data_IF_785573768806
#
_entry.id   IF_785573768806
#
_cell.length_a   1.000
_cell.length_b   1.000
_cell.length_c   1.000
_cell.angle_alpha   90.00
_cell.angle_beta   90.00
_cell.angle_gamma   90.00
#
_symmetry.space_group_name_H-M   'P 1'
#
loop_
_entity.id
_entity.type
_entity.pdbx_description
1 polymer ?
#
# COMPACT_ATOMS: atom_id res chain seq x y z
N UNK A 1 5.84 -4.11 18.60
CA UNK A 1 5.75 -5.29 17.66
C UNK A 1 5.55 -6.64 17.94
N UNK A 2 4.67 -7.22 16.99
CA UNK A 2 4.40 -8.64 17.32
C UNK A 2 4.46 -9.46 16.15
N UNK A 3 4.41 -10.88 16.21
CA UNK A 3 4.37 -11.95 14.97
C UNK A 3 3.15 -12.87 15.26
N UNK A 4 2.59 -12.91 14.18
CA UNK A 4 1.65 -14.15 13.95
C UNK A 4 1.16 -14.92 12.82
N UNK A 5 0.83 -15.63 13.10
CA UNK A 5 0.40 -16.56 12.17
C UNK A 5 -0.76 -16.01 11.45
N UNK A 6 -0.86 -16.07 10.35
CA UNK A 6 -2.28 -15.59 9.70
C UNK A 6 -2.04 -15.91 7.82
N UNK A 7 -3.12 -16.84 7.48
CA UNK A 7 -3.20 -17.32 6.32
C UNK A 7 -2.24 -18.40 5.65
N UNK A 8 -1.57 -18.97 7.21
CA UNK A 8 -0.50 -20.32 6.68
C UNK A 8 0.57 -19.84 6.89
N UNK A 9 1.15 -18.38 7.01
CA UNK A 9 2.38 -17.45 7.17
C UNK A 9 2.45 -16.63 8.12
N UNK A 10 3.83 -16.44 8.60
CA UNK A 10 4.52 -15.66 9.66
C UNK A 10 3.83 -13.62 9.07
N UNK A 11 3.45 -13.24 9.41
CA UNK A 11 2.84 -11.49 9.45
C UNK A 11 3.96 -10.93 10.47
N UNK A 12 4.80 -10.21 10.64
CA UNK A 12 5.28 -8.71 11.56
C UNK A 12 4.37 -7.88 11.42
N UNK A 13 4.05 -7.53 12.76
CA UNK A 13 2.94 -6.13 12.84
C UNK A 13 3.03 -5.08 13.90
N UNK A 14 2.42 -4.03 14.06
CA UNK A 14 2.72 -3.17 15.50
C UNK A 14 1.28 -2.32 15.33
N UNK A 15 1.44 -2.20 16.33
CA UNK A 15 0.02 -1.78 16.79
C UNK A 15 -0.05 -0.31 17.60
N UNK A 16 -0.54 0.33 17.08
CA UNK A 16 -0.79 2.01 18.26
C UNK A 16 -2.36 2.06 18.50
N UNK A 17 -1.98 3.27 19.41
CA UNK A 17 -3.76 3.42 20.07
C UNK A 17 -4.17 2.32 21.01
N UNK A 18 -5.31 2.42 21.35
CA UNK A 18 -6.43 1.75 22.20
C UNK A 18 -6.61 0.65 21.61
N UNK A 19 -7.15 -0.61 22.22
CA UNK A 19 -8.18 -1.31 21.29
C UNK A 19 -9.50 -1.39 21.48
N UNK A 20 -10.13 -0.35 22.11
CA UNK A 20 -11.52 0.19 21.91
C UNK A 20 -11.84 0.84 21.34
N UNK A 21 -10.66 1.47 20.51
CA UNK A 21 -11.09 2.67 19.71
C UNK A 21 -11.29 2.14 17.92
N UNK A 22 -12.07 2.77 16.98
CA UNK A 22 -12.36 1.84 15.42
C UNK A 22 -10.85 1.50 15.24
N UNK A 23 -10.51 0.35 14.53
CA UNK A 23 -9.27 -0.26 14.04
C UNK A 23 -9.38 0.22 12.46
N UNK A 24 -7.77 1.10 12.20
CA UNK A 24 -7.21 0.95 11.16
C UNK A 24 -6.46 -0.16 10.89
N UNK A 25 -6.28 -1.00 9.66
CA UNK A 25 -5.47 -1.45 8.70
C UNK A 25 -4.78 -0.76 7.85
N UNK A 26 -3.48 -0.60 8.21
CA UNK A 26 -2.52 -0.03 7.02
C UNK A 26 -1.69 -0.77 6.45
N UNK A 27 -2.07 -1.16 4.77
CA UNK A 27 -1.61 -1.65 4.01
C UNK A 27 -0.46 -1.20 3.06
N UNK A 28 1.02 -1.74 3.24
CA UNK A 28 1.95 -0.75 2.26
C UNK A 28 1.97 -1.33 0.96
N UNK A 29 2.60 -0.42 0.44
CA UNK A 29 3.07 -0.85 -1.21
C UNK A 29 4.06 -1.72 -1.69
N UNK A 30 4.64 -1.89 -2.81
CA UNK A 30 5.91 -2.67 -2.98
C UNK A 30 6.42 -2.50 -2.53
N UNK A 31 7.48 -3.59 -2.32
CA UNK A 31 8.64 -3.75 -1.61
C UNK A 31 8.95 -2.66 -0.47
N UNK A 32 8.04 -2.08 -0.48
CA UNK A 32 7.95 -1.07 1.27
C UNK A 32 7.63 -2.01 2.56
N UNK A 33 8.32 -1.75 3.27
CA UNK A 33 8.26 -2.52 4.55
C UNK A 33 6.96 -1.47 5.33
N UNK A 34 6.66 -2.15 6.56
CA UNK A 34 5.38 -1.49 7.23
C UNK A 34 5.79 -0.14 7.76
N UNK A 35 7.68 -0.05 8.37
CA UNK A 35 8.23 1.12 8.81
C UNK A 35 7.53 1.94 7.66
N UNK A 36 7.48 2.19 6.29
CA UNK A 36 7.31 3.23 5.56
C UNK A 36 6.09 4.04 5.87
N UNK A 37 5.01 3.21 6.65
CA UNK A 37 4.42 4.20 7.72
C UNK A 37 5.13 4.71 8.68
N UNK A 38 5.07 5.97 8.76
CA UNK A 38 5.89 6.43 9.48
C UNK A 38 4.97 6.63 11.10
N UNK A 39 6.15 6.47 12.31
CA UNK A 39 5.71 6.14 13.34
C UNK A 39 4.79 7.31 14.17
N UNK A 40 5.29 8.32 13.10
CA UNK A 40 4.64 9.94 13.82
C UNK A 40 3.17 9.63 12.95
N UNK A 41 3.34 9.68 11.85
CA UNK A 41 1.91 8.97 11.73
C UNK A 41 0.79 8.00 12.11
N UNK A 42 1.55 7.23 12.71
CA UNK A 42 0.39 6.07 13.34
C UNK A 42 0.27 6.72 14.39
N UNK A 43 1.17 7.21 14.92
CA UNK A 43 0.60 7.92 16.65
C UNK A 43 -0.16 9.07 16.31
N UNK A 44 -0.16 10.20 15.12
CA UNK A 44 -0.77 11.03 14.81
C UNK A 44 -2.66 10.70 14.83
N UNK A 45 -2.73 9.65 13.74
CA UNK A 45 -3.93 8.27 13.82
C UNK A 45 -4.51 8.03 14.92
N UNK A 46 -3.60 7.50 16.02
CA UNK A 46 -3.85 7.09 17.25
C UNK A 46 -4.81 8.37 18.57
N UNK A 47 -3.43 9.27 18.53
CA UNK A 47 -4.19 10.34 19.07
C UNK A 47 -5.40 11.11 18.30
N UNK A 48 -5.97 10.66 17.52
CA UNK A 48 -7.54 11.12 16.67
C UNK A 48 -8.44 10.13 17.21
N UNK A 49 -7.81 8.80 17.62
CA UNK A 49 -8.85 7.86 18.78
C UNK A 49 -9.15 6.53 17.97
N UNK A 50 -7.94 6.33 17.22
CA UNK A 50 -7.74 5.28 16.28
C UNK A 50 -7.26 4.20 16.55
N UNK A 51 -7.64 2.51 16.93
CA UNK A 51 -6.39 1.53 16.91
C UNK A 51 -5.91 1.48 15.65
N UNK A 52 -4.80 1.69 15.46
CA UNK A 52 -3.89 1.56 14.35
C UNK A 52 -2.56 0.11 14.35
N UNK A 53 -2.71 -0.47 13.29
CA UNK A 53 -2.43 -1.74 12.56
C UNK A 53 -1.93 -1.42 11.60
N UNK A 54 -0.43 -1.54 11.54
CA UNK A 54 0.93 -1.34 10.27
C UNK A 54 1.42 -3.18 10.57
N UNK A 55 1.45 -3.95 9.18
CA UNK A 55 2.50 -4.81 9.04
C UNK A 55 2.79 -5.13 7.77
N UNK A 56 4.09 -5.23 7.95
CA UNK A 56 4.94 -6.00 6.85
C UNK A 56 4.55 -7.10 6.00
N UNK A 57 3.88 -6.72 4.50
CA UNK A 57 3.35 -7.75 3.61
C UNK A 57 4.12 -8.89 3.23
N UNK A 58 3.53 -10.28 2.74
CA UNK A 58 4.24 -11.07 2.56
C UNK A 58 5.38 -10.98 2.04
N UNK A 59 6.24 -11.61 1.93
CA UNK A 59 7.92 -11.26 1.05
C UNK A 59 8.39 -10.23 1.39
N UNK A 60 8.09 -9.34 2.34
CA UNK A 60 9.05 -7.86 2.72
C UNK A 60 9.30 -8.36 3.99
N UNK A 61 10.42 -7.13 4.64
CA UNK A 61 10.38 -6.99 5.74
C UNK A 61 10.68 -8.20 6.90
N UNK A 62 10.27 -8.13 7.55
CA UNK A 62 10.37 -9.66 8.92
C UNK A 62 9.05 -10.62 8.72
N UNK A 63 8.07 -10.57 8.08
CA UNK A 63 6.89 -11.23 7.62
C UNK A 63 7.61 -12.44 6.14
N UNK A 64 7.18 -13.50 6.41
CA UNK A 64 7.45 -15.09 5.71
C UNK A 64 7.77 -14.29 4.25
N UNK A 65 9.26 -14.99 4.01
CA UNK A 65 9.88 -14.95 2.42
C UNK A 65 9.20 -16.09 1.81
N UNK A 66 9.33 -15.72 0.64
CA UNK A 66 8.54 -16.92 0.10
C UNK A 66 9.38 -17.54 -1.19
N UNK A 67 10.36 -17.61 -0.57
CA UNK A 67 11.62 -18.19 -1.44
C UNK A 67 11.38 -19.70 -2.34
N UNK A 68 10.67 -20.49 -1.29
CA UNK A 68 10.60 -21.77 -1.93
C UNK A 68 9.47 -21.48 -3.13
N UNK A 69 9.11 -20.57 -3.61
CA UNK A 69 8.12 -20.16 -4.62
C UNK A 69 9.13 -20.15 -5.98
N UNK A 70 10.56 -19.67 -5.87
CA UNK A 70 11.21 -19.50 -7.24
C UNK A 70 11.48 -18.15 -7.07
N UNK A 71 12.82 -17.69 -8.05
CA UNK A 71 12.47 -16.49 -8.69
C UNK A 71 11.73 -15.91 -9.30
N UNK A 72 11.85 -14.79 -9.71
CA UNK A 72 10.51 -14.23 -10.57
C UNK A 72 11.10 -12.54 -11.02
N UNK A 73 10.85 -13.09 -12.60
CA UNK A 73 11.15 -11.97 -13.32
C UNK A 73 10.12 -11.00 -13.57
N UNK A 74 10.02 -10.05 -13.22
CA UNK A 74 9.42 -8.49 -12.96
C UNK A 74 9.06 -8.24 -14.62
N UNK A 75 10.48 -8.06 -15.28
CA UNK A 75 10.50 -7.38 -16.55
C UNK A 75 10.11 -8.37 -17.77
N UNK A 76 9.94 -9.60 -17.47
CA UNK A 76 9.61 -10.38 -18.18
C UNK A 76 7.72 -10.66 -18.69
N UNK A 77 7.28 -10.06 -17.17
CA UNK A 77 5.82 -10.60 -16.71
C UNK A 77 4.97 -9.04 -16.98
N UNK A 78 5.85 -8.29 -17.31
CA UNK A 78 5.51 -6.63 -17.48
C UNK A 78 5.25 -6.84 -19.06
N UNK A 79 6.67 -7.44 -19.83
CA UNK A 79 6.97 -7.31 -21.32
C UNK A 79 5.05 -8.29 -21.79
N UNK A 80 4.90 -9.26 -21.17
CA UNK A 80 3.93 -10.48 -21.23
C UNK A 80 2.25 -9.65 -20.95
N UNK A 81 2.60 -8.77 -20.01
CA UNK A 81 1.21 -8.06 -19.95
C UNK A 81 1.14 -6.91 -20.69
N UNK A 82 1.85 -6.23 -21.41
CA UNK A 82 1.66 -5.58 -22.42
C UNK A 82 1.42 -6.21 -23.66
N UNK A 83 2.39 -7.14 -24.16
CA UNK A 83 1.47 -7.80 -25.10
C UNK A 83 0.25 -8.82 -25.48
N UNK A 84 -0.55 -8.62 -24.07
CA UNK A 84 -1.89 -8.70 -23.38
C UNK A 84 -1.82 -10.52 -23.48
N UNK A 85 -1.06 -10.96 -22.79
CA UNK A 85 -0.57 -12.58 -22.43
C UNK A 85 -0.79 -12.72 -21.13
N UNK A 86 -1.25 -13.72 -20.84
CA UNK A 86 -1.87 -14.14 -19.15
C UNK A 86 -0.02 -14.42 -18.39
N UNK A 87 0.19 -13.68 -17.41
CA UNK A 87 1.23 -13.24 -16.66
C UNK A 87 0.66 -14.56 -15.23
N UNK A 88 2.24 -15.73 -15.65
CA UNK A 88 1.58 -16.74 -14.27
C UNK A 88 2.48 -15.76 -12.77
N UNK A 89 1.95 -15.85 -11.26
CA UNK A 89 2.37 -15.35 -10.50
C UNK A 89 2.30 -16.63 -9.30
N UNK A 90 3.56 -16.63 -8.64
CA UNK A 90 3.84 -17.33 -7.08
C UNK A 90 2.71 -17.01 -6.47
N UNK A 91 2.25 -15.94 -6.31
CA UNK A 91 1.03 -15.57 -5.32
C UNK A 91 0.46 -14.26 -6.13
N UNK A 92 -0.61 -14.11 -5.62
CA UNK A 92 -1.59 -12.92 -6.32
C UNK A 92 -2.14 -11.75 -5.37
N UNK A 93 -2.50 -10.42 -5.68
CA UNK A 93 -3.04 -9.87 -5.24
C UNK A 93 -3.96 -10.21 -4.11
N UNK A 94 -5.28 -10.98 -4.36
CA UNK A 94 -5.68 -11.51 -3.66
C UNK A 94 -5.25 -12.41 -2.40
N UNK A 95 -4.51 -13.43 -2.99
CA UNK A 95 -3.69 -14.16 -1.31
C UNK A 95 -2.89 -12.66 -0.12
N UNK A 96 -2.84 -11.63 -0.88
CA UNK A 96 -2.18 -10.97 -0.01
C UNK A 96 -3.15 -9.86 0.60
N UNK A 97 -4.42 -9.85 0.26
CA UNK A 97 -6.00 -9.57 0.69
C UNK A 97 -6.67 -10.54 1.41
N UNK A 98 -6.04 -11.88 1.50
CA UNK A 98 -6.43 -13.06 2.64
C UNK A 98 -5.54 -12.99 3.84
N UNK A 99 -4.05 -12.36 3.40
CA UNK A 99 -3.22 -12.32 4.70
C UNK A 99 -3.87 -11.16 5.39
N UNK A 100 -3.97 -10.22 4.56
CA UNK A 100 -4.54 -8.71 5.53
C UNK A 100 -5.96 -9.39 6.29
N UNK A 101 -6.88 -9.94 6.26
CA UNK A 101 -8.15 -10.95 6.72
C UNK A 101 -7.59 -11.43 7.97
N UNK A 102 -6.56 -12.73 7.62
CA UNK A 102 -5.94 -13.51 8.15
C UNK A 102 -5.12 -12.83 9.25
N UNK A 103 -4.84 -11.35 9.18
CA UNK A 103 -4.01 -10.91 10.44
C UNK A 103 -5.73 -10.36 11.05
N UNK A 104 -6.35 -9.77 10.85
CA UNK A 104 -7.31 -9.35 11.79
C UNK A 104 -8.19 -10.29 12.03
N UNK A 105 -8.34 -11.36 11.85
CA UNK A 105 -8.67 -12.76 12.38
C UNK A 105 -7.64 -13.35 13.67
N UNK A 106 -6.42 -13.58 13.42
CA UNK A 106 -5.33 -13.54 14.30
C UNK A 106 -5.05 -12.65 15.56
N UNK A 107 -5.61 -11.29 15.51
CA UNK A 107 -6.03 -10.11 16.36
C UNK A 107 -6.89 -9.55 16.96
N UNK A 108 -8.48 -10.35 16.36
CA UNK A 108 -9.65 -10.93 17.06
C UNK A 108 -10.55 -9.74 16.61
N UNK A 109 -10.19 -9.16 15.39
CA UNK A 109 -11.00 -8.10 14.49
C UNK A 109 -12.13 -8.76 13.56
N UNK A 110 -13.01 -8.44 13.81
CA UNK A 110 -14.43 -9.15 13.00
C UNK A 110 -13.73 -8.41 11.65
N UNK A 111 -13.98 -6.93 11.52
CA UNK A 111 -13.15 -6.22 10.50
C UNK A 111 -12.52 -5.00 10.85
N UNK A 112 -12.35 -4.23 9.92
CA UNK A 112 -11.68 -3.16 9.83
C UNK A 112 -12.03 -1.52 8.90
N UNK A 113 -11.49 -0.45 9.51
CA UNK A 113 -11.40 0.32 7.96
C UNK A 113 -9.93 0.40 7.44
N UNK A 114 -9.91 -0.03 6.00
CA UNK A 114 -8.46 -0.28 5.30
C UNK A 114 -7.81 0.97 4.63
N UNK A 115 -6.84 0.95 4.71
CA UNK A 115 -6.07 2.12 4.37
C UNK A 115 -5.14 1.24 3.72
N UNK A 116 -4.69 1.18 2.60
CA UNK A 116 -3.84 1.16 1.21
C UNK A 116 -3.04 2.21 0.82
N UNK A 117 -1.35 2.14 0.55
CA UNK A 117 -1.38 2.98 -0.04
C UNK A 117 -0.23 2.11 -1.22
N UNK A 118 -0.48 2.48 -2.87
CA UNK A 118 0.20 2.14 -3.54
C UNK A 118 -0.73 0.74 -3.86
N UNK A 119 0.29 -0.43 -4.12
CA UNK A 119 0.33 -1.83 -4.24
C UNK A 119 -0.94 -2.11 -3.37
N UNK A 120 -0.45 -1.33 -1.85
CA UNK A 120 -1.63 -2.01 -0.37
C UNK A 120 -3.03 -1.44 -0.76
N UNK A 121 -2.84 -0.46 -1.90
CA UNK A 121 -4.56 0.12 -2.09
C UNK A 121 -5.07 -0.83 -3.41
N UNK A 122 -4.08 -1.63 -4.01
CA UNK A 122 -4.57 -2.43 -4.68
C UNK A 122 -4.82 -4.19 -3.94
N UNK A 123 -4.43 -4.12 -3.25
CA UNK A 123 -4.62 -4.93 -2.39
C UNK A 123 -6.02 -4.84 -1.30
N UNK A 124 -6.54 -3.20 -0.59
CA UNK A 124 -6.97 -3.21 -0.25
C UNK A 124 -8.62 -3.11 -1.18
N UNK A 125 -8.37 -2.93 -2.60
CA UNK A 125 -9.15 -3.17 -3.73
C UNK A 125 -9.72 -4.43 -3.55
N UNK A 126 -8.62 -5.89 -3.22
CA UNK A 126 -9.39 -7.01 -3.58
C UNK A 126 -9.63 -7.58 -1.98
N UNK A 127 -9.37 -6.87 -1.15
CA UNK A 127 -9.88 -7.25 0.06
C UNK A 127 -11.28 -6.58 0.12
N UNK A 128 -11.71 -5.39 -0.47
CA UNK A 128 -13.52 -4.94 -0.04
C UNK A 128 -13.97 -5.81 -1.02
N UNK A 129 -13.49 -6.55 -2.08
CA UNK A 129 -14.06 -7.15 -3.14
C UNK A 129 -14.37 -8.40 -3.19
N UNK A 130 -13.22 -8.94 -2.41
CA UNK A 130 -13.51 -10.72 -2.05
C UNK A 130 -14.14 -10.51 -0.63
N UNK A 131 -13.94 -9.93 0.30
CA UNK A 131 -14.28 -9.83 1.50
C UNK A 131 -15.54 -8.86 2.05
N UNK A 132 -15.99 -7.93 1.33
CA UNK A 132 -16.60 -6.81 1.81
C UNK A 132 -17.36 -7.04 3.40
N UNK A 133 -17.59 -7.96 4.02
CA UNK A 133 -18.11 -8.17 5.39
C UNK A 133 -16.88 -7.73 6.41
N UNK A 134 -15.44 -7.69 5.63
CA UNK A 134 -14.25 -7.39 6.43
C UNK A 134 -13.67 -6.13 6.94
N UNK A 135 -14.85 -5.25 5.78
CA UNK A 135 -14.05 -3.61 5.44
C UNK A 135 -15.27 -3.19 6.02
N UNK A 136 -15.02 -1.88 7.11
CA UNK A 136 -16.06 -0.83 7.13
C UNK A 136 -15.64 0.08 6.37
N UNK A 137 -14.80 0.27 5.85
CA UNK A 137 -14.26 1.57 4.58
C UNK A 137 -13.45 0.87 3.81
N UNK A 138 -13.34 2.08 3.06
CA UNK A 138 -12.00 1.87 1.83
C UNK A 138 -11.43 3.60 1.73
N UNK A 139 -9.67 3.29 2.67
CA UNK A 139 -9.06 4.69 2.06
C UNK A 139 -7.92 4.07 0.79
N UNK A 140 -8.09 4.39 -0.47
CA UNK A 140 -6.88 4.03 -1.49
C UNK A 140 -6.21 5.58 -1.83
N UNK A 141 -4.94 5.56 -1.66
CA UNK A 141 -3.68 6.54 -1.28
C UNK A 141 -2.77 5.90 -2.73
N UNK A 142 -2.66 6.86 -3.59
CA UNK A 142 -1.89 7.35 -4.63
C UNK A 142 -1.98 5.75 -5.17
N UNK A 143 -3.16 5.04 -5.74
CA UNK A 143 -3.40 3.50 -6.44
C UNK A 143 -4.09 3.48 -7.45
N UNK A 144 -3.97 2.86 -7.91
CA UNK A 144 -5.15 2.17 -9.01
C UNK A 144 -5.56 1.08 -9.22
N UNK A 145 -6.93 1.25 -10.03
CA UNK A 145 -7.67 0.04 -10.60
C UNK A 145 -7.29 -0.85 -11.40
N UNK A 146 -6.15 -0.81 -12.16
CA UNK A 146 -5.27 -1.61 -12.85
C UNK A 146 -4.17 -0.92 -13.47
N UNK A 147 -2.96 -1.61 -14.04
CA UNK A 147 -1.99 -1.10 -14.78
C UNK A 147 -2.22 -0.04 -15.87
N UNK A 148 -1.60 1.04 -15.07
CA UNK A 148 -1.39 2.33 -16.32
C UNK A 148 -0.31 2.82 -16.61
N UNK A 149 0.87 2.27 -17.29
CA UNK A 149 2.18 2.55 -17.45
C UNK A 149 2.20 3.94 -17.41
N UNK A 150 3.62 4.29 -16.24
CA UNK A 150 4.05 5.10 -16.11
C UNK A 150 5.21 5.39 -17.00
N UNK A 151 5.54 6.45 -16.71
CA UNK A 151 7.21 7.42 -17.48
C UNK A 151 7.91 6.60 -17.44
N UNK A 152 8.85 5.53 -18.41
CA UNK A 152 9.74 4.45 -18.30
C UNK A 152 11.21 5.34 -17.47
N UNK A 153 11.62 6.33 -17.72
CA UNK A 153 12.47 6.35 -16.41
C UNK A 153 12.01 6.39 -15.14
N UNK A 154 10.96 6.45 -15.11
CA UNK A 154 10.31 6.53 -13.29
C UNK A 154 9.86 5.16 -12.98
N UNK A 155 9.83 4.13 -13.41
CA UNK A 155 9.97 2.44 -13.71
C UNK A 155 10.96 1.92 -14.03
N UNK A 156 12.26 2.74 -14.49
CA UNK A 156 13.52 1.84 -14.51
C UNK A 156 13.95 2.14 -13.29
N UNK A 157 13.19 2.87 -12.19
CA UNK A 157 14.20 2.96 -10.39
C UNK A 157 13.69 1.04 -9.91
N UNK A 158 12.70 0.78 -10.22
CA UNK A 158 12.44 -0.79 -9.32
C UNK A 158 13.05 -1.93 -10.16
N UNK A 159 14.37 -1.57 -11.08
CA UNK A 159 14.83 -2.48 -12.01
C UNK A 159 16.34 -2.07 -11.82
N UNK A 160 16.94 -0.83 -11.29
CA UNK A 160 18.37 -0.86 -11.25
C UNK A 160 19.04 -1.64 -10.65
N UNK A 161 20.02 -2.24 -11.18
CA UNK A 161 21.27 -3.49 -10.71
C UNK A 161 21.44 -2.90 -9.16
N UNK A 162 21.77 -4.20 -8.46
CA UNK A 162 21.99 -3.84 -6.68
C UNK A 162 23.89 -3.24 -6.96
N UNK A 163 24.00 -2.21 -6.25
CA UNK A 163 25.34 -1.89 -6.22
C UNK A 163 26.24 -2.20 -5.31
N UNK A 164 26.12 -3.37 -4.80
CA UNK A 164 26.71 -4.59 -4.09
C UNK A 164 27.33 -4.19 -2.71
N UNK A 165 26.85 -2.79 -2.63
CA UNK A 165 27.29 -1.95 -1.31
C UNK A 165 26.33 -1.41 -0.48
N UNK A 166 26.31 -1.52 0.63
CA UNK A 166 25.77 -0.62 1.83
C UNK A 166 25.25 0.77 1.16
N UNK A 167 26.38 1.57 1.28
CA UNK A 167 26.31 3.17 0.56
C UNK A 167 25.41 3.40 -0.63
N UNK A 168 25.56 2.26 -1.26
CA UNK A 168 25.45 2.38 -2.92
C UNK A 168 23.82 2.34 -3.04
N UNK A 169 23.30 1.18 -2.40
CA UNK A 169 21.79 0.83 -1.75
C UNK A 169 21.10 1.88 -1.56
N UNK A 170 21.75 2.41 -0.49
CA UNK A 170 21.06 3.93 0.44
C UNK A 170 20.68 5.21 -0.47
N UNK A 171 21.67 5.14 -1.39
CA UNK A 171 22.34 5.94 -2.65
C UNK A 171 21.00 5.92 -3.52
N UNK A 172 21.11 4.93 -3.87
CA UNK A 172 20.00 4.23 -4.72
C UNK A 172 18.28 4.62 -4.69
N UNK A 173 17.98 4.25 -3.33
CA UNK A 173 17.19 4.29 -2.75
C UNK A 173 16.51 6.25 -2.40
N UNK A 174 17.36 6.64 -2.24
CA UNK A 174 17.33 8.01 -1.94
C UNK A 174 16.88 8.94 -3.57
N UNK A 175 17.74 8.26 -4.59
CA UNK A 175 17.50 8.52 -5.83
C UNK A 175 16.38 8.18 -6.42
N UNK A 176 15.87 7.27 -6.06
CA UNK A 176 14.79 6.53 -6.56
C UNK A 176 13.25 7.56 -5.61
N UNK A 177 13.30 7.70 -4.19
CA UNK A 177 12.63 8.50 -3.39
C UNK A 177 12.63 10.12 -4.42
N UNK A 178 13.65 10.38 -4.88
CA UNK A 178 13.61 11.23 -5.61
C UNK A 178 13.08 11.94 -6.80
N UNK A 179 13.39 10.52 -7.86
CA UNK A 179 12.20 10.22 -8.66
C UNK A 179 10.98 9.80 -8.72
N UNK A 180 10.72 9.73 -7.48
CA UNK A 180 8.77 9.05 -7.44
C UNK A 180 8.49 10.46 -6.40
N UNK A 181 9.34 11.69 -6.00
CA UNK A 181 8.49 12.69 -5.44
C UNK A 181 8.28 13.74 -6.31
N UNK A 182 6.70 13.93 -6.04
CA UNK A 182 6.00 15.17 -6.89
C UNK A 182 7.13 16.64 -7.28
N UNK A 183 7.56 16.80 -5.83
CA UNK A 183 8.36 18.23 -6.15
C UNK A 183 7.61 19.38 -5.81
N UNK A 184 6.57 19.28 -5.07
CA UNK A 184 5.53 20.14 -4.77
C UNK A 184 5.75 20.32 -3.37
N UNK A 185 6.17 18.78 -2.40
CA UNK A 185 6.55 19.57 -1.10
C UNK A 185 8.27 18.98 -1.34
N UNK A 186 8.60 19.64 0.44
CA UNK A 186 10.10 19.96 0.44
C UNK A 186 10.76 18.08 0.43
N UNK A 187 11.93 18.10 -0.20
CA UNK A 187 12.45 16.90 0.10
C UNK A 187 13.54 16.60 1.03
N UNK A 188 13.54 15.91 2.13
CA UNK A 188 14.43 16.27 2.95
C UNK A 188 15.59 14.77 2.91
N UNK A 189 16.58 15.18 2.53
CA UNK A 189 17.57 14.00 1.78
C UNK A 189 17.81 13.40 2.92
N UNK A 190 18.18 14.13 3.59
CA UNK A 190 18.92 13.25 5.20
C UNK A 190 17.96 12.29 6.02
N UNK A 191 16.45 12.68 6.18
CA UNK A 191 14.95 12.33 6.60
C UNK A 191 14.86 10.98 5.54
N UNK A 192 14.73 10.84 4.23
CA UNK A 192 15.14 9.76 3.30
C UNK A 192 16.05 8.69 3.36
N UNK A 193 17.54 9.53 3.26
CA UNK A 193 18.57 8.68 3.24
C UNK A 193 18.85 7.85 5.02
N UNK A 194 18.23 8.22 6.03
CA UNK A 194 18.37 7.12 7.63
C UNK A 194 16.71 6.74 7.16
N UNK A 195 15.95 6.77 6.73
CA UNK A 195 14.56 5.63 6.53
C UNK A 195 15.05 4.48 5.61
N UNK A 196 16.24 4.83 4.70
CA UNK A 196 16.07 4.34 3.68
C UNK A 196 17.15 3.17 4.37
N UNK A 197 18.22 3.88 4.84
CA UNK A 197 19.24 3.20 5.81
C UNK A 197 18.62 2.21 6.82
N UNK A 198 17.88 2.27 7.82
CA UNK A 198 16.70 2.00 8.32
C UNK A 198 16.18 0.47 7.83
N UNK A 199 15.50 0.68 7.09
CA UNK A 199 15.21 -0.30 6.50
C UNK A 199 15.53 -1.41 5.57
N UNK A 200 16.81 -1.17 5.14
CA UNK A 200 17.44 -2.02 4.37
C UNK A 200 19.02 -2.85 5.65
N UNK A 201 18.92 -1.52 6.74
CA UNK A 201 19.43 -2.68 7.59
C UNK A 201 18.33 -3.54 8.49
N UNK A 202 16.77 -2.95 8.33
CA UNK A 202 15.99 -4.51 9.16
C UNK A 202 15.26 -5.78 8.35
N UNK A 203 15.94 -5.22 6.83
CA UNK A 203 15.63 -6.18 6.17
C UNK A 203 16.19 -6.05 4.56
N UNK A 204 16.78 -6.34 3.63
CA UNK A 204 17.11 -6.31 2.34
C UNK A 204 16.55 -7.72 1.59
N UNK A 205 15.25 -7.45 1.01
CA UNK A 205 14.54 -8.94 0.35
C UNK A 205 14.30 -8.54 -1.17
N UNK A 206 15.31 -7.85 -2.23
CA UNK A 206 14.67 -7.98 -3.67
C UNK A 206 13.81 -9.22 -4.36
N UNK A 207 14.35 -10.21 -3.89
CA UNK A 207 13.45 -11.21 -4.53
C UNK A 207 11.90 -11.17 -4.01
N UNK A 208 11.31 -10.93 -2.69
CA UNK A 208 10.36 -10.94 -3.06
C UNK A 208 9.89 -9.39 -3.31
N UNK A 209 10.33 -8.15 -3.65
CA UNK A 209 9.76 -6.91 -4.09
C UNK A 209 9.75 -7.70 -5.55
N UNK A 210 10.73 -8.70 -6.23
CA UNK A 210 10.03 -9.01 -7.56
C UNK A 210 9.31 -9.69 -7.77
N UNK A 211 8.38 -10.62 -7.03
CA UNK A 211 7.42 -11.63 -7.03
C UNK A 211 6.09 -10.96 -6.64
N UNK A 212 6.05 -9.72 -5.64
CA UNK A 212 4.94 -8.59 -5.67
C UNK A 212 4.70 -7.67 -6.73
N UNK A 213 5.94 -7.42 -7.44
CA UNK A 213 5.94 -6.99 -8.79
C UNK A 213 5.11 -7.86 -9.88
N UNK A 214 5.53 -9.14 -9.80
CA UNK A 214 4.38 -10.12 -10.32
C UNK A 214 3.34 -10.26 -10.58
N UNK A 215 3.19 -10.08 -9.45
CA UNK A 215 1.45 -10.18 -8.35
C UNK A 215 0.77 -8.79 -8.82
N UNK A 216 1.11 -8.09 -9.03
CA UNK A 216 0.48 -6.70 -9.79
C UNK A 216 0.35 -6.45 -10.63
N UNK A 217 0.94 -7.32 -11.84
CA UNK A 217 0.99 -7.32 -13.24
C UNK A 217 -0.21 -8.17 -13.24
N UNK A 218 -0.23 -9.44 -12.91
CA UNK A 218 -0.78 -10.64 -13.17
C UNK A 218 -2.62 -10.63 -12.77
N UNK A 219 -2.60 -9.68 -11.57
CA UNK A 219 -3.63 -9.20 -10.82
C UNK A 219 -4.70 -8.36 -11.90
N UNK A 220 -4.28 -7.45 -13.11
CA UNK A 220 -5.22 -6.85 -13.96
C UNK A 220 -5.72 -5.99 -13.68
N UNK A 221 -6.86 -5.63 -14.32
CA UNK A 221 -8.09 -4.84 -14.53
C UNK A 221 -9.17 -5.17 -13.73
N UNK A 222 -9.71 -4.29 -11.91
CA UNK A 222 -10.54 -4.49 -11.43
C UNK A 222 -11.51 -3.22 -11.36
N UNK A 223 -11.24 -2.80 -12.36
CA UNK A 223 -12.33 -1.61 -12.82
C UNK A 223 -14.06 -1.83 -12.40
N UNK A 224 -14.33 -3.18 -12.98
CA UNK A 224 -15.42 -3.68 -13.20
C UNK A 224 -16.12 -4.43 -11.75
N UNK A 225 -15.13 -4.80 -11.27
CA UNK A 225 -15.45 -5.67 -9.89
C UNK A 225 -15.67 -4.49 -8.80
N UNK A 226 -14.35 -3.44 -8.90
CA UNK A 226 -15.16 -2.58 -8.22
C UNK A 226 -16.67 -1.54 -7.99
N UNK A 227 -17.20 -1.98 -8.99
CA UNK A 227 -18.40 -1.04 -9.22
C UNK A 227 -19.54 -2.12 -8.20
N UNK A 228 -18.83 -3.04 -7.35
CA UNK A 228 -19.93 -3.60 -6.74
C UNK A 228 -19.39 -3.37 -5.22
N UNK A 229 -18.94 -2.55 -4.93
CA UNK A 229 -18.41 -2.23 -3.71
C UNK A 229 -19.18 -0.89 -3.42
N UNK A 230 -19.53 -1.35 -2.03
CA UNK A 230 -20.94 -0.44 -1.41
C UNK A 230 -20.82 -0.26 0.17
N UNK A 231 -19.29 0.48 0.29
CA UNK A 231 -19.04 0.69 1.24
C UNK A 231 -18.55 2.60 1.17
N UNK A 232 -18.29 3.30 2.20
CA UNK A 232 -17.95 4.71 2.53
C UNK A 232 -16.44 4.28 2.19
N UNK A 233 -16.03 5.26 0.71
CA UNK A 233 -14.03 5.41 -0.06
C UNK A 233 -14.58 6.54 0.09
N UNK A 234 -12.88 6.59 0.20
CA UNK A 234 -11.80 8.03 -0.04
C UNK A 234 -10.49 7.29 -0.46
N UNK A 235 -10.64 8.17 -1.85
CA UNK A 235 -9.09 8.42 -2.85
C UNK A 235 -8.56 9.15 -2.70
N UNK A 236 -7.23 9.31 -2.23
CA UNK A 236 -6.16 10.31 -1.88
C UNK A 236 -5.44 10.05 -2.80
N UNK A 237 -5.06 11.34 -3.89
CA UNK A 237 -3.86 10.68 -4.80
C UNK A 237 -3.16 12.30 -5.10
N UNK A 238 -2.03 12.34 -5.47
CA UNK A 238 -1.17 13.33 -5.52
C UNK A 238 -1.02 13.83 -7.40
N UNK A 239 -1.25 15.15 -7.46
CA UNK A 239 -1.47 16.01 -8.58
C UNK A 239 -0.05 15.22 -9.57
N UNK A 240 0.57 15.02 -8.86
CA UNK A 240 2.17 14.62 -9.69
C UNK A 240 2.71 13.88 -9.21
N UNK A 241 1.97 12.90 -9.23
CA UNK A 241 2.45 11.44 -8.57
C UNK A 241 2.95 10.70 -10.24
N UNK A 242 4.18 10.69 -10.38
CA UNK A 242 4.62 10.22 -11.63
C UNK A 242 4.90 8.10 -11.85
N UNK A 243 4.95 7.66 -10.76
CA UNK A 243 4.86 6.67 -11.04
C UNK A 243 3.24 5.88 -11.00
N UNK A 244 2.51 6.12 -9.76
CA UNK A 244 1.22 5.81 -10.46
C UNK A 244 0.31 7.04 -10.74
N UNK A 245 0.21 7.57 -12.14
CA UNK A 245 -0.79 8.80 -12.50
C UNK A 245 -1.89 9.07 -12.27
N UNK A 246 -2.14 10.81 -11.63
CA UNK A 246 -3.54 10.74 -11.16
C UNK A 246 -4.63 9.85 -11.71
N UNK A 247 -4.21 9.74 -12.89
CA UNK A 247 -5.50 8.87 -14.13
C UNK A 247 -5.92 7.35 -12.95
N UNK A 248 -5.09 6.88 -12.41
CA UNK A 248 -5.23 5.83 -11.46
C UNK A 248 -6.57 5.61 -10.15
N UNK A 249 -5.85 7.50 -9.42
CA UNK A 249 -7.25 7.69 -8.49
C UNK A 249 -8.88 8.15 -9.09
N UNK A 250 -8.26 8.92 -10.10
CA UNK A 250 -9.56 9.36 -10.89
C UNK A 250 -10.14 8.05 -11.54
N UNK A 251 -9.44 6.99 -12.10
CA UNK A 251 -10.71 5.85 -12.33
C UNK A 251 -11.13 4.75 -11.44
N UNK A 252 -10.11 4.71 -10.10
CA UNK A 252 -10.62 4.45 -8.86
C UNK A 252 -11.96 4.97 -8.19
N UNK A 253 -12.21 5.99 -8.31
CA UNK A 253 -12.80 6.78 -7.48
C UNK A 253 -14.60 6.91 -8.71
N UNK A 254 -14.32 6.62 -10.02
CA UNK A 254 -14.90 6.34 -10.90
C UNK A 254 -15.70 5.28 -11.19
N UNK A 255 -15.15 4.05 -10.70
CA UNK A 255 -15.87 2.86 -10.61
C UNK A 255 -16.11 2.25 -9.01
N UNK A 256 -16.00 3.51 -8.13
CA UNK A 256 -16.70 3.09 -6.98
C UNK A 256 -18.24 3.95 -6.46
N UNK A 257 -19.09 3.78 -6.64
CA UNK A 257 -20.29 4.06 -6.75
C UNK A 257 -20.48 5.04 -5.09
N UNK A 258 -19.98 6.31 -5.08
CA UNK A 258 -19.86 7.37 -3.77
C UNK A 258 -18.80 7.63 -3.44
N UNK A 259 -17.92 7.01 -3.93
CA UNK A 259 -16.31 7.20 -3.66
C UNK A 259 -16.05 8.79 -3.45
N UNK A 260 -15.29 9.84 -2.79
CA UNK A 260 -14.75 11.13 -2.71
C UNK A 260 -13.58 10.90 -3.01
N UNK A 261 -13.21 12.04 -3.73
CA UNK A 261 -11.12 11.88 -4.74
C UNK A 261 -11.12 13.57 -3.98
N UNK A 262 -10.21 13.06 -3.23
CA UNK A 262 -9.24 14.27 -3.15
C UNK A 262 -7.61 14.40 -3.31
N UNK A 263 -7.64 15.69 -4.63
CA UNK A 263 -6.52 15.58 -4.48
C UNK A 263 -5.47 16.12 -3.71
N UNK A 264 -4.37 16.04 -3.63
CA UNK A 264 -2.98 16.57 -3.08
C UNK A 264 -2.30 17.15 -4.10
N UNK A 265 -2.19 18.48 -4.06
CA UNK A 265 -1.64 19.39 -4.83
C UNK A 265 0.01 19.08 -4.86
N UNK A 266 0.64 18.64 -5.76
CA UNK A 266 1.76 19.53 -6.23
C UNK A 266 2.49 17.52 -4.98
N UNK A 267 1.75 16.51 -4.57
CA UNK A 267 1.94 15.52 -4.01
C UNK A 267 2.66 14.57 -5.29
N UNK A 268 4.26 13.67 -4.78
CA UNK A 268 3.67 12.69 -5.75
C UNK A 268 3.88 11.25 -5.03
N UNK A 269 3.93 10.46 -5.59
CA UNK A 269 4.42 9.03 -5.06
C UNK A 269 5.15 8.52 -3.57
N UNK A 270 4.25 9.67 -2.63
CA UNK A 270 5.45 9.84 -1.07
C UNK A 270 4.16 10.00 -0.56
N UNK A 271 4.95 9.79 0.96
CA UNK A 271 3.83 10.36 2.12
C UNK A 271 4.68 11.75 3.05
N UNK A 272 4.76 12.80 1.89
CA UNK A 272 5.17 14.01 2.49
C UNK A 272 4.97 14.44 4.18
N UNK A 273 5.25 15.02 4.99
CA UNK A 273 5.08 15.10 6.39
C UNK A 273 3.80 16.85 5.95
N UNK A 274 3.95 17.26 5.27
CA UNK A 274 2.95 18.39 4.35
C UNK A 274 1.64 17.90 4.17
N UNK A 275 1.74 16.85 3.78
CA UNK A 275 0.22 16.35 2.90
C UNK A 275 -0.43 15.57 4.30
N UNK A 276 0.40 15.80 5.40
CA UNK A 276 -0.40 14.55 6.35
C UNK A 276 -1.65 15.45 7.21
N UNK A 277 -1.87 16.61 7.36
CA UNK A 277 -3.12 17.21 7.45
C UNK A 277 -4.44 16.53 6.68
N UNK A 278 -4.28 16.80 5.45
CA UNK A 278 -4.69 16.41 4.31
C UNK A 278 -5.66 14.96 4.74
N UNK A 279 -4.56 13.92 4.33
CA UNK A 279 -4.49 12.70 4.67
C UNK A 279 -5.03 11.94 5.91
N UNK A 280 -4.78 12.73 7.00
CA UNK A 280 -5.55 12.52 8.32
C UNK A 280 -6.34 12.59 8.65
N UNK A 281 -7.25 14.11 8.00
CA UNK A 281 -8.78 14.52 8.23
C UNK A 281 -9.29 13.81 7.69
N UNK A 282 -8.60 13.34 6.08
CA UNK A 282 -9.76 12.16 5.61
C UNK A 282 -10.19 11.24 5.57
N UNK A 283 -8.72 10.66 6.11
CA UNK A 283 -8.95 9.02 6.89
C UNK A 283 -9.72 8.98 7.84
N UNK A 284 -9.47 10.00 9.18
CA UNK A 284 -10.84 10.27 9.96
C UNK A 284 -11.97 10.53 10.14
N UNK A 285 -12.04 11.39 9.34
CA UNK A 285 -13.61 11.66 8.50
C UNK A 285 -14.08 10.64 8.10
N UNK A 286 -13.71 9.82 7.32
CA UNK A 286 -14.12 8.51 6.32
C UNK A 286 -14.77 7.60 7.53
N UNK A 287 -13.97 7.18 7.98
CA UNK A 287 -14.00 6.63 9.61
C UNK A 287 -14.87 7.27 10.24
N UNK A 288 -15.12 8.38 10.65
CA UNK A 288 -16.45 9.24 11.58
C UNK A 288 -17.73 8.80 10.56
N UNK A 289 -17.73 8.52 9.06
CA UNK A 289 -19.01 8.20 8.37
C UNK A 289 -19.18 7.44 8.14
N UNK A 290 -18.45 6.08 8.45
CA UNK A 290 -19.11 4.88 8.16
C UNK A 290 -19.16 4.20 9.61
N UNK A 291 -18.87 5.13 10.97
CA UNK A 291 -19.00 4.73 12.19
C UNK A 291 -20.58 5.15 12.73
N UNK A 292 -20.86 5.77 11.81
CA UNK A 292 -22.64 6.98 11.62
C UNK A 292 -23.17 5.93 11.60
N UNK A 293 -23.09 5.44 10.28
CA UNK A 293 -23.58 4.85 9.15
C UNK A 293 -24.29 3.45 9.69
N UNK A 294 -22.86 3.12 10.09
CA UNK A 294 -23.46 1.76 10.57
C UNK A 294 -24.17 1.42 12.59
N UNK A 295 -24.11 2.88 13.20
CA UNK A 295 -25.13 2.89 14.37
C UNK A 295 -25.90 2.49 13.84
N UNK A 296 -26.57 1.66 15.16
CA UNK A 296 -28.13 1.39 14.97
C UNK A 296 -28.68 2.72 15.41
N UNK A 297 -30.24 2.59 14.63
CA UNK A 297 -30.70 3.61 14.76
C UNK A 297 -31.62 4.11 16.40
#
# INVERSE_FOLDING_TARGET
MGRVTANGIELEYEVFGDEADPTLLLIMGLGAQMTTWPVEFCRELAGRGHQVIRFDNRDIGLSSHMDHLGEADSMAALGAAMAGEAVDAAYTLADMADDSVGLLDALGHDAAHIVGASMGGMIAQRLVINHPERALSLTSIFSTPRFIPADPEVVAVFNWPDPGTLEGRIQAGVDGARITSGGGFPFDEDLVRRYVAANIDRSWHPEGQARQMVAIVADGDRTEELRSVDLPTLVLHGTHDPLVVPQGGQETADAIVGAELVWIDGMGHELPPGAWPTILDGISGLVAEAERAGAPA
#
